data_IF_075616283388
#
_entry.id   IF_075616283388
#
_cell.length_a   1.000
_cell.length_b   1.000
_cell.length_c   1.000
_cell.angle_alpha   90.00
_cell.angle_beta   90.00
_cell.angle_gamma   90.00
#
_symmetry.space_group_name_H-M   'P 1'
#
loop_
_entity.id
_entity.type
_entity.pdbx_description
1 polymer ?
#
# COMPACT_ATOMS: atom_id res chain seq x y z
N UNK A 1 15.06 -26.58 20.01
CA UNK A 1 15.16 -25.02 19.15
C UNK A 1 13.94 -24.81 18.16
N UNK A 2 12.99 -23.99 18.53
CA UNK A 2 11.46 -23.80 17.65
C UNK A 2 11.84 -23.19 16.73
N UNK A 3 11.59 -23.55 15.81
CA UNK A 3 11.55 -22.97 14.05
C UNK A 3 10.98 -21.22 14.09
N UNK A 4 11.48 -20.07 14.56
CA UNK A 4 10.45 -18.69 14.27
C UNK A 4 10.88 -18.21 13.00
N UNK A 5 10.27 -18.25 12.02
CA UNK A 5 10.19 -17.69 10.79
C UNK A 5 8.78 -16.46 10.88
N UNK A 6 9.34 -15.64 10.61
CA UNK A 6 8.70 -14.14 10.18
C UNK A 6 7.61 -14.30 9.17
N UNK A 7 6.12 -14.51 9.43
CA UNK A 7 5.36 -14.85 8.44
C UNK A 7 5.48 -14.00 7.37
N UNK A 8 4.57 -12.45 7.62
CA UNK A 8 4.40 -11.40 7.36
C UNK A 8 4.85 -9.72 8.50
N UNK A 9 5.47 -8.63 7.61
CA UNK A 9 5.22 -7.32 8.26
C UNK A 9 4.14 -6.68 8.00
N UNK A 10 3.92 -5.50 8.73
CA UNK A 10 2.70 -4.68 8.28
C UNK A 10 3.94 -3.25 8.76
N UNK A 11 3.60 -2.49 7.73
CA UNK A 11 4.01 -1.29 7.84
C UNK A 11 2.86 -0.18 7.90
N UNK A 12 3.00 1.20 8.53
CA UNK A 12 1.95 2.34 8.13
C UNK A 12 3.01 3.46 7.97
N UNK A 13 2.75 4.56 7.22
CA UNK A 13 3.43 5.73 6.82
C UNK A 13 2.50 6.50 6.35
N UNK A 14 2.35 7.60 6.73
CA UNK A 14 2.09 8.74 6.42
C UNK A 14 2.74 9.87 5.21
N UNK A 15 2.07 10.34 4.14
CA UNK A 15 2.63 10.92 2.96
C UNK A 15 2.53 12.99 3.44
N UNK A 16 1.63 13.13 4.42
CA UNK A 16 1.66 14.18 4.62
C UNK A 16 0.77 15.30 3.53
N UNK A 17 0.10 14.68 2.35
CA UNK A 17 -0.56 15.32 2.01
C UNK A 17 -2.17 14.45 1.08
N UNK A 18 -2.83 14.82 0.94
CA UNK A 18 -4.52 14.22 0.61
C UNK A 18 -4.36 13.66 -0.82
N UNK A 19 -4.70 12.66 -0.82
CA UNK A 19 -4.46 11.64 -2.28
C UNK A 19 -5.98 11.31 -3.12
N UNK A 20 -5.97 11.56 -4.24
CA UNK A 20 -7.15 11.52 -4.90
C UNK A 20 -6.98 10.01 -5.78
N UNK A 21 -7.92 9.13 -4.45
CA UNK A 21 -8.13 7.72 -4.36
C UNK A 21 -8.84 7.47 -6.28
N UNK A 22 -9.98 8.77 -6.58
CA UNK A 22 -10.49 8.23 -7.65
C UNK A 22 -9.54 8.50 -9.35
N UNK A 23 -9.09 9.10 -9.17
CA UNK A 23 -7.44 9.16 -9.82
C UNK A 23 -6.88 8.05 -9.89
N UNK A 24 -6.42 7.54 -9.16
CA UNK A 24 -5.69 6.42 -8.94
C UNK A 24 -5.93 5.28 -9.34
N UNK A 25 -7.32 5.14 -8.97
CA UNK A 25 -8.33 3.91 -9.10
C UNK A 25 -8.24 4.04 -10.90
N UNK A 26 -8.84 4.92 -11.65
CA UNK A 26 -9.37 5.23 -12.96
C UNK A 26 -7.47 4.86 -13.78
N UNK A 27 -6.48 5.48 -13.52
CA UNK A 27 -5.17 4.83 -13.73
C UNK A 27 -4.53 3.44 -13.65
N UNK A 28 -5.13 3.20 -12.61
CA UNK A 28 -4.34 1.77 -11.79
C UNK A 28 -5.54 0.88 -12.01
N UNK A 29 -6.98 0.71 -12.47
CA UNK A 29 -7.90 -0.30 -12.25
C UNK A 29 -7.98 -1.74 -11.99
N UNK A 30 -6.34 -2.27 -12.76
CA UNK A 30 -6.31 -3.72 -12.97
C UNK A 30 -5.64 -4.14 -11.55
N UNK A 31 -5.26 -3.23 -10.67
CA UNK A 31 -4.19 -3.76 -9.69
C UNK A 31 -5.34 -2.82 -8.53
N UNK A 32 -5.90 -1.71 -8.59
CA UNK A 32 -6.79 -1.33 -7.76
C UNK A 32 -7.81 -0.97 -7.47
N UNK A 33 -8.58 -1.36 -6.13
CA UNK A 33 -9.67 -1.67 -5.61
C UNK A 33 -10.35 -0.38 -4.79
N UNK A 34 -11.38 -0.18 -4.85
CA UNK A 34 -11.99 1.41 -4.18
C UNK A 34 -13.71 0.98 -4.52
N UNK A 35 -13.76 1.44 -3.01
CA UNK A 35 -15.63 0.48 -3.16
C UNK A 35 -15.89 1.67 -1.17
N UNK A 36 -15.78 3.27 -1.51
CA UNK A 36 -16.04 3.97 -0.73
C UNK A 36 -16.88 3.62 0.43
N UNK A 37 -18.36 2.78 -0.05
CA UNK A 37 -19.44 2.83 0.26
C UNK A 37 -18.94 1.32 1.27
N UNK A 38 -18.26 0.65 1.15
CA UNK A 38 -18.04 -0.34 2.18
C UNK A 38 -16.54 -0.40 2.79
N UNK A 39 -15.76 0.43 2.20
CA UNK A 39 -14.18 0.22 3.62
C UNK A 39 -13.93 1.82 2.63
N UNK A 40 -13.43 2.25 3.84
CA UNK A 40 -12.61 3.62 3.82
C UNK A 40 -11.22 3.09 3.75
N UNK A 41 -10.44 3.60 2.44
CA UNK A 41 -9.50 3.18 1.66
C UNK A 41 -9.36 2.21 0.47
N UNK A 42 -8.29 2.46 -0.64
CA UNK A 42 -8.00 1.94 -1.74
C UNK A 42 -7.14 0.80 -1.49
N UNK A 43 -7.57 0.13 -2.00
CA UNK A 43 -6.97 -1.24 -2.05
C UNK A 43 -5.64 -1.33 -3.25
N UNK A 44 -4.60 -1.36 -3.00
CA UNK A 44 -3.53 -1.37 -4.31
C UNK A 44 -2.47 -2.97 -4.36
N UNK A 45 -2.61 -3.44 -4.70
CA UNK A 45 -2.52 -5.06 -5.36
C UNK A 45 -1.17 -4.77 -5.79
N UNK A 46 0.26 -5.14 -5.45
CA UNK A 46 1.55 -4.97 -6.30
C UNK A 46 1.81 -6.51 -6.54
N UNK A 47 2.56 -6.86 -7.77
CA UNK A 47 2.63 -8.16 -7.84
C UNK A 47 4.27 -8.17 -7.40
N UNK A 48 5.00 -7.33 -7.49
CA UNK A 48 6.14 -6.93 -7.59
C UNK A 48 6.94 -6.12 -6.21
N UNK A 49 7.38 -5.64 -5.36
CA UNK A 49 7.23 -7.11 -4.38
C UNK A 49 5.66 -7.13 -4.05
N UNK A 50 5.63 -8.54 -3.46
CA UNK A 50 3.65 -8.79 -3.17
C UNK A 50 3.54 -8.38 -2.08
N UNK A 51 3.17 -7.13 -2.12
CA UNK A 51 2.38 -6.43 -1.24
C UNK A 51 1.19 -5.88 -1.04
N UNK A 52 0.13 -5.49 -0.64
CA UNK A 52 -1.01 -4.83 -0.61
C UNK A 52 -0.98 -3.63 0.11
N UNK A 53 -0.54 -2.14 -0.47
CA UNK A 53 -0.95 -1.37 0.44
C UNK A 53 -2.14 -0.66 0.27
N UNK A 54 -2.59 0.04 1.52
CA UNK A 54 -4.26 0.69 1.45
C UNK A 54 -4.00 1.88 1.18
N UNK A 55 -4.50 2.48 0.95
CA UNK A 55 -4.29 3.75 1.10
C UNK A 55 -5.82 4.70 1.41
N UNK A 56 -5.26 5.91 1.98
CA UNK A 56 -6.83 6.49 2.60
C UNK A 56 -6.57 8.10 1.79
N UNK A 57 -7.61 8.82 1.90
CA UNK A 57 -7.68 9.87 1.27
C UNK A 57 -7.00 10.86 1.83
N UNK A 58 -6.40 10.70 3.13
CA UNK A 58 -5.53 11.60 4.26
C UNK A 58 -4.46 11.37 4.18
N UNK A 59 -3.87 10.49 3.13
CA UNK A 59 -1.94 10.39 2.97
C UNK A 59 -1.54 9.07 3.99
N UNK A 60 -2.18 8.35 4.77
CA UNK A 60 -2.31 7.67 5.19
C UNK A 60 -2.04 6.51 5.04
N UNK A 61 -1.08 5.35 4.12
CA UNK A 61 -0.74 4.30 3.71
C UNK A 61 -0.35 3.40 4.70
N UNK A 62 -0.94 2.20 4.87
CA UNK A 62 -0.59 0.51 5.35
C UNK A 62 -0.25 -0.34 4.62
N UNK A 63 0.68 -0.75 4.64
CA UNK A 63 1.57 -1.41 3.85
C UNK A 63 1.39 -2.98 4.51
N UNK A 64 0.63 -3.94 3.65
CA UNK A 64 0.62 -5.24 4.47
C UNK A 64 1.27 -6.47 3.23
N UNK A 65 2.27 -7.20 4.10
CA UNK A 65 2.48 -8.41 3.15
C UNK A 65 4.28 -8.74 2.67
N UNK A 66 4.71 -7.98 3.55
CA UNK A 66 6.18 -7.62 3.20
C UNK A 66 6.65 -9.03 4.04
N UNK A 67 7.89 -9.81 3.55
CA UNK A 67 8.56 -10.42 4.37
C UNK A 67 9.75 -10.46 5.14
N UNK A 68 10.08 -9.12 4.18
CA UNK A 68 11.35 -8.19 4.37
C UNK A 68 11.42 -6.52 4.40
N UNK A 69 11.92 -6.08 5.12
CA UNK A 69 12.07 -4.24 5.59
C UNK A 69 12.24 -4.12 3.94
N UNK A 70 13.25 -4.26 3.25
CA UNK A 70 13.42 -3.54 1.92
C UNK A 70 12.12 -3.65 0.87
N UNK A 71 11.46 -4.45 1.05
CA UNK A 71 9.85 -4.99 0.36
C UNK A 71 8.58 -3.68 0.15
N UNK A 72 8.71 -2.85 1.51
CA UNK A 72 7.72 -1.77 2.04
C UNK A 72 8.88 -0.64 1.58
N UNK A 73 10.09 -0.45 1.85
CA UNK A 73 10.71 0.71 1.04
C UNK A 73 10.41 1.18 -0.44
N UNK A 74 10.91 -0.39 -1.17
CA UNK A 74 10.39 0.17 -2.57
C UNK A 74 8.57 -0.27 -3.23
N UNK A 75 8.14 -0.67 -2.01
CA UNK A 75 6.66 -0.27 -2.51
C UNK A 75 6.00 1.33 -2.73
N UNK A 76 7.13 2.04 -1.33
CA UNK A 76 6.74 3.63 -1.09
C UNK A 76 7.22 4.22 -2.18
N UNK A 77 8.18 3.84 -2.85
CA UNK A 77 8.92 4.93 -4.18
C UNK A 77 7.63 4.77 -5.08
N UNK A 78 6.70 4.09 -4.86
CA UNK A 78 5.42 4.09 -6.35
C UNK A 78 4.69 5.45 -6.07
N UNK A 79 4.36 5.34 -4.77
CA UNK A 79 3.51 6.31 -4.17
C UNK A 79 4.49 7.95 -3.78
N UNK A 80 5.83 8.14 -3.80
CA UNK A 80 6.36 9.21 -3.78
C UNK A 80 6.26 10.44 -4.97
N UNK A 81 5.91 11.35 -4.48
CA UNK A 81 5.71 12.07 -6.08
C UNK A 81 7.08 12.49 -6.58
N UNK A 82 6.63 12.28 -7.67
CA UNK A 82 7.98 12.43 -8.80
C UNK A 82 8.43 13.90 -8.92
N UNK A 83 9.11 14.58 -8.19
CA UNK A 83 9.32 15.98 -8.30
C UNK A 83 9.81 16.05 -9.62
#
# INVERSE_FOLDING_TARGET
>A
FLDIQNQFMVGSCDVKFPIRLAGLVLSHQQVSSYEPELKPGLIYRMIKPRIVPKIFVSGKVVLTGAKVRGEHYEALRIFRPTK
#
